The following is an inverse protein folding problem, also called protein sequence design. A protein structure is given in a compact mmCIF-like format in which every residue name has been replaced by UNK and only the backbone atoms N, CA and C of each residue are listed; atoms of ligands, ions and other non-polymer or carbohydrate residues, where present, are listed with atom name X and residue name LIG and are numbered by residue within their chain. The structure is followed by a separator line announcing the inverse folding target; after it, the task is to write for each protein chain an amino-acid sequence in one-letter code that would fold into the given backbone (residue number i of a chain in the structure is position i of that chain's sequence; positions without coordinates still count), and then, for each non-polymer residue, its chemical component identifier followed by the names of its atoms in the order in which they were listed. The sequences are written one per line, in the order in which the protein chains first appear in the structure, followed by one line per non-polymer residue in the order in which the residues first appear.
data_IF_941664559656
#
_entry.id   IF_941664559656
#
_cell.length_a   1.000
_cell.length_b   1.000
_cell.length_c   1.000
_cell.angle_alpha   90.00
_cell.angle_beta   90.00
_cell.angle_gamma   90.00
#
_symmetry.space_group_name_H-M   'P 1'
#
loop_
_entity.id
_entity.type
_entity.pdbx_description
1 polymer ?
#
# COMPACT_ATOMS: atom_id res chain seq x y z
N UNK A 1 57.43 -4.08 38.27
CA UNK A 1 56.40 -4.27 36.79
C UNK A 1 55.85 -2.74 37.12
N UNK A 2 56.05 -2.02 35.11
CA UNK A 2 56.11 -1.06 34.92
C UNK A 2 54.83 -0.85 34.44
N UNK A 3 53.65 -0.50 34.96
CA UNK A 3 51.90 -0.24 34.01
C UNK A 3 52.10 0.72 32.99
N UNK A 4 52.69 0.33 32.11
CA UNK A 4 52.44 1.16 30.74
C UNK A 4 50.74 1.77 30.73
N UNK A 5 50.78 3.33 30.98
CA UNK A 5 49.41 3.99 30.99
C UNK A 5 49.17 3.80 29.75
N UNK A 6 48.00 2.84 29.19
CA UNK A 6 47.35 2.98 28.29
C UNK A 6 46.22 4.57 27.96
N UNK A 7 47.36 5.42 27.73
CA UNK A 7 46.21 6.87 27.15
C UNK A 7 46.36 6.98 25.77
N UNK A 8 45.31 6.63 25.44
CA UNK A 8 44.14 6.53 24.07
C UNK A 8 43.19 5.34 23.61
N UNK A 9 43.54 3.97 24.86
CA UNK A 9 42.38 2.53 24.33
C UNK A 9 41.15 3.92 24.58
N UNK A 10 40.98 4.42 25.96
CA UNK A 10 39.43 4.57 26.08
C UNK A 10 39.21 5.74 24.76
N UNK A 11 39.70 6.63 24.09
CA UNK A 11 39.01 7.34 22.95
C UNK A 11 39.06 6.99 22.26
N UNK A 12 39.62 5.61 21.69
CA UNK A 12 39.26 5.07 20.43
C UNK A 12 38.43 4.36 20.42
N UNK A 13 38.03 3.59 21.40
CA UNK A 13 36.61 2.90 21.57
C UNK A 13 35.66 3.77 22.12
N UNK A 14 35.98 4.84 22.80
CA UNK A 14 34.85 5.84 22.88
C UNK A 14 34.62 6.30 21.32
N UNK A 15 35.29 6.61 20.50
CA UNK A 15 35.14 7.47 18.97
C UNK A 15 34.48 5.78 17.93
N UNK A 16 34.47 4.55 18.74
CA UNK A 16 33.90 3.99 17.94
C UNK A 16 32.58 3.31 18.37
N UNK A 17 32.49 3.56 19.83
CA UNK A 17 31.82 2.88 20.60
C UNK A 17 30.09 4.02 20.41
N UNK A 18 30.40 5.32 20.37
CA UNK A 18 29.26 6.40 20.36
C UNK A 18 28.61 6.30 19.56
N UNK A 19 29.00 6.50 17.73
CA UNK A 19 28.50 5.92 16.60
C UNK A 19 27.87 4.51 16.72
N UNK A 20 28.24 3.89 17.06
CA UNK A 20 27.30 2.57 16.85
C UNK A 20 26.14 2.30 17.73
N UNK A 21 26.63 3.08 19.33
CA UNK A 21 25.26 3.23 19.81
C UNK A 21 24.43 4.09 19.60
N UNK A 22 24.74 5.55 18.75
CA UNK A 22 23.65 6.55 18.24
C UNK A 22 22.89 5.49 16.83
N UNK A 23 23.57 4.73 16.72
CA UNK A 23 22.57 4.36 15.56
C UNK A 23 22.09 3.13 15.17
N UNK A 24 22.13 2.36 16.54
CA UNK A 24 21.46 1.14 17.38
C UNK A 24 20.10 2.21 17.64
N UNK A 25 20.24 3.51 18.44
CA UNK A 25 19.20 4.33 19.06
C UNK A 25 18.11 5.04 17.42
N UNK A 26 19.03 5.87 16.49
CA UNK A 26 18.25 5.97 15.49
C UNK A 26 17.56 5.00 14.59
N UNK A 27 17.98 3.82 14.64
CA UNK A 27 17.37 2.67 14.16
C UNK A 27 16.35 2.41 14.75
N UNK A 28 16.15 2.68 16.09
CA UNK A 28 14.89 1.67 16.78
C UNK A 28 14.13 2.73 16.69
N UNK A 29 14.29 4.17 16.41
CA UNK A 29 13.72 4.92 16.52
C UNK A 29 12.97 5.21 14.57
N UNK A 30 13.58 5.28 13.82
CA UNK A 30 12.82 4.64 12.43
C UNK A 30 12.21 3.33 12.17
N UNK A 31 12.24 2.26 13.10
CA UNK A 31 12.11 1.31 13.18
C UNK A 31 10.28 1.57 13.64
N UNK A 32 10.15 2.56 14.49
CA UNK A 32 8.93 3.20 15.25
C UNK A 32 7.74 3.52 14.00
N UNK A 33 8.54 4.64 13.36
CA UNK A 33 8.50 5.94 12.66
C UNK A 33 7.64 5.01 11.21
N UNK A 34 8.90 3.73 10.73
CA UNK A 34 8.29 3.13 9.42
C UNK A 34 6.71 2.24 10.20
N UNK A 35 7.10 1.73 11.16
CA UNK A 35 5.84 0.88 11.54
C UNK A 35 4.46 1.61 11.28
N UNK A 36 4.93 2.82 12.49
CA UNK A 36 3.61 4.15 12.30
C UNK A 36 2.98 4.32 10.92
N UNK A 37 3.84 4.08 10.05
CA UNK A 37 3.24 5.15 8.66
C UNK A 37 2.85 3.73 7.92
N UNK A 38 3.37 2.76 7.92
CA UNK A 38 2.45 1.50 7.52
C UNK A 38 1.35 0.89 8.06
N UNK A 39 1.37 1.65 9.41
CA UNK A 39 -0.13 1.14 10.06
C UNK A 39 -1.41 2.39 9.69
N UNK A 40 -1.06 3.69 9.33
CA UNK A 40 -1.77 4.81 8.99
C UNK A 40 -2.38 4.35 7.68
N UNK A 41 -0.92 4.26 6.87
CA UNK A 41 -1.47 3.74 5.26
C UNK A 41 -1.85 2.53 4.83
N UNK A 42 -2.29 1.22 5.90
CA UNK A 42 -2.97 0.58 5.57
C UNK A 42 -4.54 0.54 6.45
N UNK A 43 -4.58 1.19 7.75
CA UNK A 43 -5.68 1.78 8.01
C UNK A 43 -6.76 2.78 6.19
N UNK A 44 -5.64 3.51 6.10
CA UNK A 44 -6.29 4.65 4.98
C UNK A 44 -7.01 3.98 3.79
N UNK A 45 -6.02 3.08 3.26
CA UNK A 45 -6.35 2.22 1.85
C UNK A 45 -7.41 1.16 2.33
N UNK A 46 -7.72 0.80 3.45
CA UNK A 46 -9.07 -0.35 3.98
C UNK A 46 -10.09 1.11 3.84
N UNK A 47 -9.74 1.77 4.44
CA UNK A 47 -11.14 3.00 4.57
C UNK A 47 -11.44 3.24 3.39
N UNK A 48 -10.28 4.02 2.66
CA UNK A 48 -10.72 4.04 1.10
C UNK A 48 -11.60 3.12 0.56
N UNK A 49 -10.79 1.54 0.62
CA UNK A 49 -11.80 0.42 -0.65
C UNK A 49 -13.38 0.68 -0.06
N UNK A 50 -13.74 0.30 1.51
CA UNK A 50 -14.68 0.77 1.88
C UNK A 50 -15.50 1.54 1.39
N UNK A 51 -14.74 2.72 1.27
CA UNK A 51 -16.30 3.62 0.83
C UNK A 51 -16.40 3.68 -0.68
N UNK A 52 -15.08 3.05 -1.22
CA UNK A 52 -15.42 3.08 -3.12
C UNK A 52 -15.93 1.98 -3.27
N UNK A 53 -15.65 0.79 -2.89
CA UNK A 53 -16.70 -0.37 -2.63
C UNK A 53 -18.23 0.12 -2.44
N UNK A 54 -18.93 1.01 -1.84
CA UNK A 54 -19.80 1.36 -1.69
C UNK A 54 -20.66 2.81 -2.34
N UNK A 55 -19.39 3.02 -3.17
CA UNK A 55 -19.93 4.49 -4.75
C UNK A 55 -20.02 3.66 -5.48
N UNK A 56 -20.23 2.34 -5.74
CA UNK A 56 -21.07 1.68 -6.81
C UNK A 56 -22.65 1.29 -6.80
N UNK A 57 -23.52 2.35 -7.87
CA UNK A 57 -24.30 2.70 -7.66
C UNK A 57 -25.12 1.75 -8.86
N UNK A 58 -26.33 0.60 -8.32
CA UNK A 58 -26.86 0.04 -9.90
C UNK A 58 -27.60 0.90 -10.26
N UNK A 59 -27.70 2.15 -10.22
CA UNK A 59 -28.59 3.10 -11.08
C UNK A 59 -28.21 4.21 -11.59
N UNK A 60 -26.60 3.89 -11.83
CA UNK A 60 -26.02 5.02 -12.29
C UNK A 60 -25.10 4.88 -13.32
N UNK A 61 -25.65 5.48 -14.88
CA UNK A 61 -24.46 4.98 -16.13
C UNK A 61 -23.19 5.70 -16.34
N UNK A 62 -22.66 5.92 -15.32
CA UNK A 62 -21.22 6.45 -15.21
C UNK A 62 -20.65 5.44 -14.63
N UNK A 63 -19.06 5.10 -15.69
CA UNK A 63 -18.24 4.29 -14.94
C UNK A 63 -17.72 5.07 -13.87
N UNK A 64 -17.84 4.76 -12.41
CA UNK A 64 -17.23 4.69 -11.47
C UNK A 64 -15.63 5.19 -11.65
N UNK A 65 -14.66 6.10 -11.70
CA UNK A 65 -13.52 5.63 -11.80
C UNK A 65 -12.57 5.51 -10.07
N UNK A 66 -12.81 4.29 -9.91
CA UNK A 66 -11.99 3.43 -8.27
C UNK A 66 -10.80 3.99 -8.33
N UNK A 67 -10.41 4.34 -9.61
CA UNK A 67 -8.68 4.84 -8.83
C UNK A 67 -8.06 5.91 -8.80
N UNK A 68 -9.03 6.81 -9.37
CA UNK A 68 -9.01 8.41 -8.71
C UNK A 68 -9.66 8.46 -7.26
N UNK A 69 -11.14 7.90 -6.86
CA UNK A 69 -11.94 7.66 -5.51
C UNK A 69 -10.63 7.24 -4.57
N UNK A 70 -9.99 6.09 -5.09
CA UNK A 70 -9.33 5.86 -3.61
C UNK A 70 -8.21 6.90 -3.59
N UNK A 71 -7.37 7.54 -4.62
CA UNK A 71 -6.40 8.85 -4.32
C UNK A 71 -7.11 9.70 -3.41
N UNK A 72 -8.41 10.14 -3.98
CA UNK A 72 -8.62 11.26 -3.19
C UNK A 72 -8.98 10.76 -1.52
N UNK A 73 -9.70 9.70 -1.17
CA UNK A 73 -10.18 9.29 0.15
C UNK A 73 -8.69 9.05 0.36
N UNK A 74 -7.63 8.12 0.08
CA UNK A 74 -6.24 7.83 0.52
C UNK A 74 -5.68 9.42 1.17
N UNK A 75 -5.33 10.36 0.36
CA UNK A 75 -5.13 11.74 0.65
C UNK A 75 -6.30 12.29 2.02
N UNK A 76 -7.40 12.02 1.87
CA UNK A 76 -8.08 12.30 3.23
C UNK A 76 -7.84 11.71 4.52
N UNK A 77 -8.04 10.36 4.59
CA UNK A 77 -7.79 9.57 5.32
C UNK A 77 -6.04 9.55 6.20
N UNK A 78 -5.03 9.69 5.04
CA UNK A 78 -3.78 9.86 5.08
C UNK A 78 -3.31 11.00 5.64
N UNK A 79 -4.10 12.05 5.22
CA UNK A 79 -3.84 13.56 5.81
C UNK A 79 -2.26 13.66 5.34
N UNK A 80 -1.70 14.88 5.80
CA UNK A 80 -0.36 15.44 5.48
C UNK A 80 0.73 14.67 6.27
N UNK A 81 0.04 13.31 7.03
CA UNK A 81 1.43 12.76 8.02
C UNK A 81 1.79 11.15 6.98
N UNK A 82 0.89 11.15 5.97
CA UNK A 82 1.16 9.81 5.15
C UNK A 82 2.35 10.59 3.91
N UNK A 83 2.03 11.96 3.66
CA UNK A 83 3.33 12.52 2.44
C UNK A 83 4.91 12.24 2.66
N UNK A 84 4.90 12.60 4.69
CA UNK A 84 6.18 12.52 5.46
C UNK A 84 7.55 11.46 5.32
N UNK A 85 6.57 10.27 5.50
CA UNK A 85 7.26 9.13 5.13
C UNK A 85 7.56 8.46 3.95
N UNK A 86 6.92 8.79 2.94
CA UNK A 86 6.94 8.55 1.44
C UNK A 86 7.25 8.92 0.42
N UNK A 87 8.29 8.77 -0.16
CA UNK A 87 8.99 9.49 -1.31
C UNK A 87 8.21 10.66 -2.57
N UNK A 88 8.20 11.35 -2.44
CA UNK A 88 7.11 12.25 -3.36
C UNK A 88 7.23 11.72 -4.88
N UNK A 89 6.03 11.22 -5.42
CA UNK A 89 5.89 10.89 -6.92
C UNK A 89 6.05 9.05 -6.68
N UNK A 90 6.43 8.60 -5.72
CA UNK A 90 6.83 7.36 -5.01
C UNK A 90 5.28 6.60 -5.47
N UNK A 91 4.23 7.10 -5.34
CA UNK A 91 2.94 6.55 -4.40
C UNK A 91 2.47 5.87 -6.08
N UNK A 92 1.92 4.67 -6.52
CA UNK A 92 1.22 4.12 -7.77
C UNK A 92 0.06 3.23 -7.02
N UNK A 93 -1.34 3.46 -7.35
CA UNK A 93 -2.44 3.24 -6.92
C UNK A 93 -3.23 2.13 -8.19
N UNK A 94 -3.15 0.80 -7.75
CA UNK A 94 -3.75 0.06 -9.51
C UNK A 94 -5.27 -0.69 -8.61
N UNK A 95 -5.79 -0.40 -9.37
CA UNK A 95 -7.31 -1.86 -9.11
C UNK A 95 -7.51 -2.61 -10.36
N UNK A 96 -6.99 -4.11 -10.00
CA UNK A 96 -7.23 -5.19 -10.71
C UNK A 96 -8.15 -5.72 -10.92
N UNK A 97 -9.59 -5.76 -11.95
CA UNK A 97 -10.72 -6.62 -11.65
C UNK A 97 -10.71 -7.77 -12.19
N UNK A 98 -11.57 -8.68 -11.42
CA UNK A 98 -11.60 -10.20 -11.77
C UNK A 98 -13.34 -10.77 -11.71
N UNK A 99 -13.20 -11.38 -12.43
CA UNK A 99 -14.60 -12.24 -12.96
C UNK A 99 -15.46 -12.77 -12.38
N UNK A 100 -14.71 -13.58 -11.61
CA UNK A 100 -14.82 -14.94 -10.28
C UNK A 100 -13.62 -14.79 -9.99
N UNK A 101 -13.98 -16.01 -8.78
CA UNK A 101 -13.31 -16.49 -8.24
C UNK A 101 -11.75 -17.63 -8.89
N UNK A 102 -11.91 -17.98 -9.96
CA UNK A 102 -11.87 -19.10 -10.85
C UNK A 102 -10.44 -18.39 -11.33
N UNK A 103 -10.86 -17.21 -12.16
CA UNK A 103 -10.11 -15.87 -12.96
C UNK A 103 -9.19 -15.45 -12.18
N UNK A 104 -9.28 -15.14 -10.97
CA UNK A 104 -8.49 -14.77 -9.76
C UNK A 104 -7.73 -15.69 -9.26
N UNK A 105 -7.89 -16.59 -9.19
CA UNK A 105 -6.55 -18.21 -8.75
C UNK A 105 -5.77 -18.12 -9.85
N UNK A 106 -6.10 -18.40 -11.10
CA UNK A 106 -5.64 -18.74 -12.09
C UNK A 106 -4.43 -17.53 -12.53
N UNK A 107 -5.18 -16.16 -12.22
CA UNK A 107 -3.73 -15.15 -12.31
C UNK A 107 -2.83 -15.32 -10.66
N UNK A 108 -3.04 -15.56 -9.75
CA UNK A 108 -2.11 -15.81 -8.35
C UNK A 108 -1.51 -16.67 -8.23
N UNK A 109 -1.80 -18.16 -9.35
CA UNK A 109 -0.65 -18.86 -9.45
C UNK A 109 0.22 -19.19 -10.28
N UNK A 110 -0.10 -18.88 -11.60
CA UNK A 110 0.22 -18.53 -12.58
C UNK A 110 1.62 -17.29 -12.99
N UNK A 111 1.09 -16.62 -12.51
CA UNK A 111 1.78 -14.65 -12.83
C UNK A 111 2.29 -14.47 -10.88
N UNK A 112 3.56 -13.86 -11.32
CA UNK A 112 3.99 -13.27 -9.95
C UNK A 112 3.50 -11.75 -9.75
N UNK A 113 2.59 -11.10 -10.40
CA UNK A 113 1.91 -10.16 -10.29
C UNK A 113 0.90 -10.01 -11.16
N UNK A 114 -0.32 -9.70 -11.09
CA UNK A 114 -1.45 -9.17 -11.08
C UNK A 114 -1.32 -8.77 -12.36
N UNK A 115 -0.54 -7.94 -12.74
CA UNK A 115 -0.31 -6.64 -13.95
C UNK A 115 -0.49 -7.49 -15.04
N UNK A 116 0.63 -9.02 -15.04
CA UNK A 116 0.96 -9.62 -16.21
C UNK A 116 -0.05 -10.83 -16.34
N UNK A 117 -1.21 -10.94 -15.74
CA UNK A 117 -2.43 -11.49 -15.90
C UNK A 117 -3.31 -10.94 -17.06
N UNK A 118 -3.68 -12.00 -18.32
CA UNK A 118 -4.24 -11.80 -19.16
C UNK A 118 -6.02 -11.74 -19.07
N UNK A 119 -6.40 -12.64 -17.81
CA UNK A 119 -7.50 -12.50 -17.20
C UNK A 119 -8.17 -11.42 -16.32
N UNK A 120 -7.39 -10.77 -16.34
CA UNK A 120 -7.11 -9.35 -15.06
C UNK A 120 -8.05 -8.09 -15.92
N UNK A 121 -9.04 -7.63 -16.08
CA UNK A 121 -9.65 -6.17 -16.55
C UNK A 121 -9.21 -5.00 -15.70
N UNK A 122 -9.46 -3.93 -16.59
CA UNK A 122 -9.44 -2.74 -15.91
C UNK A 122 -10.06 -1.63 -15.66
N UNK A 123 -11.62 -2.17 -16.17
CA UNK A 123 -13.20 -2.19 -16.08
C UNK A 123 -13.74 -2.67 -15.08
N UNK A 124 -14.48 -2.04 -13.98
CA UNK A 124 -15.23 -2.60 -12.74
C UNK A 124 -16.21 -3.22 -13.22
N UNK A 125 -17.11 -3.10 -13.89
CA UNK A 125 -18.70 -3.84 -14.92
C UNK A 125 -18.62 -5.43 -15.08
N UNK A 126 -19.56 -5.67 -14.69
CA UNK A 126 -19.47 -7.46 -13.90
C UNK A 126 -18.79 -7.93 -13.43
N UNK A 127 -18.04 -7.39 -12.77
CA UNK A 127 -16.56 -8.15 -12.11
C UNK A 127 -17.15 -8.87 -10.48
N UNK A 128 -17.20 -9.91 -10.67
CA UNK A 128 -17.15 -9.82 -8.82
C UNK A 128 -15.86 -9.86 -7.94
N UNK A 129 -14.73 -9.42 -8.40
CA UNK A 129 -13.65 -9.23 -7.23
C UNK A 129 -12.91 -8.21 -8.17
N UNK A 130 -12.25 -7.05 -6.94
CA UNK A 130 -11.21 -5.86 -7.21
C UNK A 130 -10.34 -5.93 -6.56
N UNK A 131 -8.85 -5.84 -6.95
CA UNK A 131 -7.69 -6.06 -6.17
C UNK A 131 -7.13 -5.06 -6.39
N UNK A 132 -7.09 -3.94 -5.29
CA UNK A 132 -6.33 -2.63 -4.78
C UNK A 132 -4.88 -3.12 -4.19
N UNK A 133 -3.86 -2.49 -5.50
CA UNK A 133 -2.28 -2.54 -5.28
C UNK A 133 -2.10 -1.01 -4.89
N UNK A 134 -1.89 -0.91 -3.79
CA UNK A 134 -0.94 0.33 -3.11
C UNK A 134 0.56 -0.12 -3.26
N UNK A 135 1.31 0.83 -3.95
CA UNK A 135 3.07 0.81 -4.12
C UNK A 135 3.48 1.85 -4.15
N UNK A 136 4.15 2.32 -3.00
CA UNK A 136 4.94 3.52 -2.26
C UNK A 136 6.52 3.08 -1.88
N UNK A 137 7.29 4.36 -2.10
CA UNK A 137 8.81 4.29 -1.62
C UNK A 137 9.09 4.89 0.06
N UNK A 138 9.51 4.18 0.82
CA UNK A 138 9.06 4.62 2.06
C UNK A 138 10.63 5.22 2.01
N UNK A 139 10.66 6.71 2.43
CA UNK A 139 11.92 7.29 2.68
C UNK A 139 12.57 7.53 3.87
N UNK A 140 13.12 7.15 4.40
CA UNK A 140 14.08 6.55 6.16
C UNK A 140 14.58 8.55 6.46
N UNK A 141 14.25 8.66 7.64
CA UNK A 141 15.04 10.42 8.08
C UNK A 141 16.10 10.08 8.04
N UNK A 142 16.70 8.54 8.42
CA UNK A 142 18.34 8.35 8.67
C UNK A 142 18.78 7.55 7.61
N UNK A 143 18.80 8.26 5.93
CA UNK A 143 18.86 7.56 4.95
C UNK A 143 20.63 7.32 5.17
N UNK A 144 21.39 7.65 5.83
CA UNK A 144 22.94 7.34 5.50
C UNK A 144 22.77 5.77 6.15
N UNK A 145 22.10 5.63 7.08
CA UNK A 145 22.27 4.02 7.47
C UNK A 145 20.74 3.11 6.93
N UNK A 146 19.96 3.34 6.58
CA UNK A 146 18.73 2.96 5.96
C UNK A 146 18.53 3.43 4.52
N UNK A 147 18.46 2.47 3.45
CA UNK A 147 18.51 2.16 2.31
C UNK A 147 16.29 2.73 2.48
N UNK A 148 16.43 3.67 0.75
CA UNK A 148 14.99 3.53 0.56
C UNK A 148 14.00 2.12 0.42
N UNK A 149 13.11 1.78 0.92
CA UNK A 149 12.04 0.65 0.61
C UNK A 149 10.76 0.72 0.22
N UNK A 150 10.70 -0.23 -1.04
CA UNK A 150 9.59 -0.60 -1.67
C UNK A 150 8.65 -1.25 -0.61
N UNK A 151 7.62 -0.29 -0.64
CA UNK A 151 6.33 -0.60 0.32
C UNK A 151 5.16 -1.38 -0.73
N UNK A 152 4.82 -2.59 -0.88
CA UNK A 152 3.55 -3.27 -1.36
C UNK A 152 2.67 -3.49 -0.73
N UNK A 153 1.25 -3.08 -0.82
CA UNK A 153 0.13 -3.58 -0.13
C UNK A 153 -0.94 -3.97 -0.80
N UNK A 154 -1.48 -4.45 -0.32
CA UNK A 154 -2.81 -5.38 -1.72
C UNK A 154 -3.87 -5.91 -0.60
N UNK A 155 -5.26 -5.15 -0.93
CA UNK A 155 -6.22 -5.70 -0.51
C UNK A 155 -7.60 -6.39 -2.10
N UNK A 156 -8.10 -7.11 -1.65
CA UNK A 156 -9.06 -7.93 -2.26
C UNK A 156 -9.96 -7.97 -1.62
N UNK A 157 -11.22 -7.00 -2.23
CA UNK A 157 -12.72 -7.06 -1.91
C UNK A 157 -13.70 -7.59 -3.16
N UNK A 158 -15.03 -8.11 -2.36
CA UNK A 158 -15.65 -8.49 -3.10
C UNK A 158 -16.85 -7.56 -3.85
N UNK A 159 -17.11 -7.26 -5.12
CA UNK A 159 -17.33 -6.20 -5.85
C UNK A 159 -19.33 -6.94 -5.80
N UNK A 160 -19.84 -6.25 -4.80
CA UNK A 160 -21.31 -6.61 -4.77
C UNK A 160 -22.38 -5.83 -5.78
N UNK A 161 -21.72 -4.77 -5.57
CA UNK A 161 -23.02 -3.69 -6.34
C UNK A 161 -22.83 -3.67 -7.82
N UNK A 162 -21.60 -4.21 -8.71
CA UNK A 162 -21.48 -4.47 -10.00
C UNK A 162 -21.73 -5.45 -10.59
N UNK A 163 -21.97 -6.42 -9.43
CA UNK A 163 -22.56 -7.70 -10.52
C UNK A 163 -23.51 -7.61 -10.87
N UNK A 164 -24.00 -8.03 -11.92
CA UNK A 164 -25.38 -7.94 -12.97
C UNK A 164 -26.82 -9.05 -11.94
N UNK A 165 -26.51 -10.01 -11.27
CA UNK A 165 -27.09 -10.64 -10.54
C UNK A 165 -27.83 -9.88 -9.35
N UNK A 166 -27.48 -8.99 -9.04
CA UNK A 166 -27.93 -8.23 -7.47
C UNK A 166 -28.63 -6.72 -7.95
N UNK A 167 -28.40 -6.68 -8.88
CA UNK A 167 -29.21 -5.27 -9.64
C UNK A 167 -30.92 -5.64 -8.86
N UNK A 168 -31.56 -4.96 -7.56
CA UNK A 168 -32.42 -4.79 -7.18
C UNK A 168 -33.33 -4.26 -7.57
N UNK A 169 -34.34 -4.61 -8.86
CA UNK A 169 -34.99 -4.11 -9.86
C UNK A 169 -35.52 -4.32 -10.93
N UNK A 170 -36.65 -4.30 -11.71
CA UNK A 170 -37.49 -4.39 -12.85
C UNK A 170 -36.52 -3.59 -14.33
N UNK A 171 -35.75 -4.54 -14.29
CA UNK A 171 -35.91 -4.23 -15.96
C UNK A 171 -34.74 -3.97 -16.71
N UNK A 172 -33.36 -3.64 -15.13
CA UNK A 172 -31.53 -3.67 -16.52
C UNK A 172 -31.07 -4.47 -16.57
N UNK A 173 -31.72 -5.05 -17.65
CA UNK A 173 -30.50 -6.31 -18.58
C UNK A 173 -28.90 -5.65 -18.28
N UNK A 174 -28.02 -6.47 -18.65
CA UNK A 174 -26.43 -5.83 -18.23
C UNK A 174 -26.73 -5.95 -20.01
N UNK A 175 -25.64 -4.35 -20.30
CA UNK A 175 -25.50 -4.32 -22.03
C UNK A 175 -25.16 -5.63 -22.08
N UNK A 176 -25.56 -5.84 -23.60
CA UNK A 176 -24.84 -7.25 -24.19
C UNK A 176 -23.20 -6.95 -24.95
#
# INVERSE_FOLDING_TARGET
MKRSKQKGSLTIEAAMGIPLFLAIIFGWVEICILTFNMSMTDHALTTAVMRTKKAGDSSNSNTVNYGQMIKDEMNKAGGALWSNGVKPGSVQIRVDYFKDYDGFLKCTDAYQSSKECPEKKDQPEDMALAVYNLEYTYDPLVSIWFPDMVIRREVITIQEYERCSFKIGQGAGCAS
#
